data_IF_506844203449
#
_entry.id   IF_506844203449
#
_cell.length_a   1.000
_cell.length_b   1.000
_cell.length_c   1.000
_cell.angle_alpha   90.00
_cell.angle_beta   90.00
_cell.angle_gamma   90.00
#
_symmetry.space_group_name_H-M   'P 1'
#
loop_
_entity.id
_entity.type
_entity.pdbx_description
1 polymer ?
#
# COMPACT_ATOMS: atom_id res chain seq x y z
N UNK A 1 -10.34 -9.66 -24.02
CA UNK A 1 -9.58 -9.29 -23.49
C UNK A 1 -9.19 -10.68 -22.28
N UNK A 2 -8.22 -10.95 -22.10
CA UNK A 2 -8.28 -11.97 -20.74
C UNK A 2 -8.58 -11.81 -19.73
N UNK A 3 -9.18 -12.31 -18.62
CA UNK A 3 -9.46 -12.12 -17.13
C UNK A 3 -8.83 -11.59 -16.34
N UNK A 4 -7.40 -11.97 -16.64
CA UNK A 4 -6.47 -11.17 -15.75
C UNK A 4 -6.26 -9.48 -16.29
N UNK A 5 -5.99 -9.46 -17.36
CA UNK A 5 -6.09 -7.59 -17.93
C UNK A 5 -7.41 -7.32 -17.43
N UNK A 6 -8.72 -7.88 -17.61
CA UNK A 6 -9.35 -7.21 -17.09
C UNK A 6 -9.72 -6.88 -15.67
N UNK A 7 -9.46 -8.10 -14.46
CA UNK A 7 -9.04 -7.41 -13.47
C UNK A 7 -8.16 -6.47 -13.11
N UNK A 8 -7.46 -6.41 -13.38
CA UNK A 8 -6.36 -5.21 -13.38
C UNK A 8 -6.88 -3.83 -14.09
N UNK A 9 -7.57 -4.00 -14.89
CA UNK A 9 -7.91 -2.54 -15.48
C UNK A 9 -9.63 -2.03 -14.54
N UNK A 10 -10.10 -3.06 -14.54
CA UNK A 10 -11.58 -3.05 -13.51
C UNK A 10 -10.97 -2.72 -11.80
N UNK A 11 -10.32 -2.48 -11.49
CA UNK A 11 -9.55 -2.12 -9.81
C UNK A 11 -10.20 -0.95 -9.81
N UNK A 12 -10.85 -1.49 -8.50
CA UNK A 12 -11.48 -0.19 -7.75
C UNK A 12 -11.35 -0.34 -6.31
N UNK A 13 -10.79 0.64 -5.02
CA UNK A 13 -11.04 0.61 -3.94
C UNK A 13 -12.10 0.49 -3.57
N UNK A 14 -12.55 -0.72 -2.79
CA UNK A 14 -13.80 -1.28 -1.81
C UNK A 14 -13.20 -0.73 -0.41
N UNK A 15 -14.18 0.08 0.04
CA UNK A 15 -14.23 0.55 1.71
C UNK A 15 -15.17 0.09 2.12
N UNK A 16 -16.63 -0.54 1.83
CA UNK A 16 -17.28 -1.10 2.03
C UNK A 16 -17.63 -2.45 2.16
N UNK A 17 -17.43 -3.60 2.93
CA UNK A 17 -17.53 -4.92 2.69
C UNK A 17 -18.66 -5.40 3.65
N UNK A 18 -19.39 -6.74 3.63
CA UNK A 18 -20.53 -7.39 3.54
C UNK A 18 -20.00 -8.11 4.81
N UNK A 19 -20.72 -8.63 6.16
CA UNK A 19 -20.16 -9.31 6.92
C UNK A 19 -19.56 -10.81 6.81
N UNK A 20 -19.61 -11.35 5.73
CA UNK A 20 -19.50 -12.55 5.09
C UNK A 20 -17.65 -12.50 5.37
N UNK A 21 -17.04 -13.60 5.78
CA UNK A 21 -15.78 -13.93 5.83
C UNK A 21 -15.10 -14.49 4.21
N UNK A 22 -13.97 -13.55 4.51
CA UNK A 22 -12.88 -14.25 3.42
C UNK A 22 -13.17 -15.85 3.81
N UNK A 23 -13.14 -17.10 3.03
CA UNK A 23 -13.30 -18.23 2.90
C UNK A 23 -11.43 -18.73 3.37
N UNK A 24 -11.23 -19.58 3.91
CA UNK A 24 -9.88 -19.79 3.95
C UNK A 24 -8.98 -20.58 3.09
N UNK A 25 -9.79 -21.21 2.17
CA UNK A 25 -9.24 -21.28 0.85
C UNK A 25 -8.96 -20.27 -0.45
N UNK A 26 -9.66 -18.91 -0.30
CA UNK A 26 -9.34 -17.42 -0.95
C UNK A 26 -7.93 -17.50 -0.44
N UNK A 27 -8.33 -17.06 1.08
CA UNK A 27 -7.17 -16.17 1.62
C UNK A 27 -5.75 -17.56 1.55
N UNK A 28 -5.38 -18.63 1.41
CA UNK A 28 -4.20 -19.59 1.20
C UNK A 28 -4.30 -19.26 -0.44
N UNK A 29 -4.97 -18.99 -1.20
CA UNK A 29 -4.47 -18.68 -2.60
C UNK A 29 -4.16 -17.40 -2.71
N UNK A 30 -4.44 -16.05 -2.22
CA UNK A 30 -4.24 -14.78 -2.42
C UNK A 30 -2.93 -15.05 -1.41
N UNK A 31 -2.13 -15.38 -0.58
CA UNK A 31 -1.30 -15.87 -0.14
C UNK A 31 0.13 -16.31 -0.85
N UNK A 32 -0.74 -17.57 -1.46
CA UNK A 32 0.42 -18.24 -2.59
C UNK A 32 0.71 -17.02 -3.49
N UNK A 33 -0.28 -16.77 -4.21
CA UNK A 33 0.24 -15.54 -4.96
C UNK A 33 0.80 -14.90 -4.66
N UNK A 34 0.85 -14.03 -3.27
CA UNK A 34 1.76 -12.84 -2.95
C UNK A 34 3.10 -13.49 -2.87
N UNK A 35 3.32 -14.47 -2.37
CA UNK A 35 4.55 -15.16 -2.28
C UNK A 35 5.54 -15.62 -3.44
N UNK A 36 5.01 -15.77 -4.45
CA UNK A 36 5.28 -15.99 -5.75
C UNK A 36 5.18 -14.77 -6.49
N UNK A 37 5.50 -13.85 -6.38
CA UNK A 37 6.18 -12.66 -6.66
C UNK A 37 8.03 -12.29 -7.08
N UNK A 38 8.34 -11.26 -7.91
CA UNK A 38 9.81 -11.53 -8.00
C UNK A 38 10.18 -10.83 -6.92
N UNK A 39 11.09 -11.30 -6.29
CA UNK A 39 11.92 -10.58 -5.12
C UNK A 39 12.96 -10.40 -5.09
N UNK A 40 13.96 -9.36 -4.90
CA UNK A 40 15.41 -9.30 -4.93
C UNK A 40 16.30 -10.16 -4.36
N UNK A 41 17.03 -10.85 -5.78
CA UNK A 41 18.30 -12.10 -5.62
C UNK A 41 17.42 -13.30 -4.98
N UNK A 42 15.70 -13.51 -4.98
CA UNK A 42 15.31 -14.51 -4.63
C UNK A 42 15.62 -14.77 -2.95
N UNK A 43 15.31 -13.91 -2.74
CA UNK A 43 16.08 -13.60 -0.96
C UNK A 43 14.51 -13.73 0.10
N UNK A 44 13.31 -13.56 -0.85
CA UNK A 44 12.09 -13.00 -0.34
C UNK A 44 12.05 -12.32 1.01
N UNK A 45 12.72 -10.90 1.04
CA UNK A 45 13.06 -9.71 2.46
C UNK A 45 11.40 -8.88 2.44
N UNK A 46 10.49 -10.43 2.87
CA UNK A 46 9.53 -9.71 3.21
C UNK A 46 8.70 -10.84 4.01
N UNK A 47 7.69 -9.96 4.80
CA UNK A 47 6.55 -11.02 5.56
C UNK A 47 5.48 -10.46 5.57
N UNK A 48 4.04 -11.58 5.78
CA UNK A 48 3.01 -10.68 5.99
C UNK A 48 2.18 -11.54 7.23
N UNK A 49 1.56 -10.45 7.85
CA UNK A 49 0.82 -10.63 9.08
C UNK A 49 -0.54 -10.43 8.08
N UNK A 50 -1.43 -11.64 8.86
CA UNK A 50 -2.60 -12.02 8.27
C UNK A 50 -3.43 -11.50 9.75
N UNK A 51 -4.44 -10.00 9.62
CA UNK A 51 -5.26 -10.24 11.09
C UNK A 51 -6.38 -10.02 10.34
N UNK A 52 -6.91 -11.68 11.25
CA UNK A 52 -8.58 -11.71 11.07
C UNK A 52 -9.25 -11.47 12.30
N UNK A 53 -8.71 -11.07 13.64
CA UNK A 53 -9.03 -10.89 14.91
C UNK A 53 -9.79 -9.52 15.04
N UNK A 54 -11.07 -9.57 15.51
CA UNK A 54 -11.68 -8.28 15.60
C UNK A 54 -11.16 -7.41 16.62
N UNK A 55 -10.12 -7.44 17.79
CA UNK A 55 -9.93 -6.86 18.84
C UNK A 55 -8.47 -6.63 18.82
N UNK A 56 -7.70 -7.41 17.70
CA UNK A 56 -6.91 -6.97 17.23
C UNK A 56 -7.03 -5.69 15.87
N UNK A 57 -7.93 -5.60 14.91
CA UNK A 57 -8.07 -4.22 14.46
C UNK A 57 -9.29 -3.41 15.25
N UNK A 58 -9.77 -3.62 15.84
CA UNK A 58 -10.09 -2.62 16.85
C UNK A 58 -8.77 -1.63 17.69
N UNK A 59 -7.91 -2.22 17.91
CA UNK A 59 -6.53 -1.62 18.54
C UNK A 59 -5.65 -1.10 17.53
N UNK A 60 -5.98 -1.81 16.29
CA UNK A 60 -4.76 -0.91 14.87
C UNK A 60 -5.94 0.40 14.49
N UNK A 61 -7.67 0.63 14.84
CA UNK A 61 -8.29 1.59 13.91
C UNK A 61 -7.68 2.58 14.14
N UNK A 62 -6.76 3.42 15.59
CA UNK A 62 -6.47 4.12 15.87
C UNK A 62 -5.45 5.01 15.25
N UNK A 63 -4.41 3.30 14.75
CA UNK A 63 -3.31 4.12 14.11
C UNK A 63 -3.53 3.97 12.71
N UNK A 64 -5.11 3.76 12.32
CA UNK A 64 -5.54 4.08 10.57
C UNK A 64 -6.60 5.18 10.79
N UNK A 65 -6.23 6.40 11.87
CA UNK A 65 -7.02 7.48 12.21
C UNK A 65 -8.28 6.99 12.14
N UNK A 66 -8.71 6.09 13.02
CA UNK A 66 -9.84 5.01 12.95
C UNK A 66 -11.10 5.25 11.54
N UNK A 67 -10.81 5.25 10.50
CA UNK A 67 -11.22 4.97 9.36
C UNK A 67 -12.14 4.17 9.42
N UNK A 68 -13.68 4.27 9.25
CA UNK A 68 -14.04 2.77 9.33
C UNK A 68 -13.93 2.08 8.54
N UNK A 69 -12.93 1.71 7.13
CA UNK A 69 -12.38 0.30 6.88
C UNK A 69 -11.32 -0.24 7.58
N UNK A 70 -10.20 0.06 8.75
CA UNK A 70 -9.48 -0.37 8.78
C UNK A 70 -10.38 -1.53 10.17
N UNK A 71 -11.45 -1.04 10.60
CA UNK A 71 -12.40 -2.03 11.84
C UNK A 71 -13.58 -2.75 11.17
N UNK A 72 -14.32 -2.49 10.38
CA UNK A 72 -15.41 -3.36 9.38
C UNK A 72 -14.42 -4.09 8.21
N UNK A 73 -13.56 -3.96 7.69
CA UNK A 73 -12.43 -5.26 7.01
C UNK A 73 -12.81 -6.62 7.57
N UNK A 74 -13.08 -7.61 7.25
CA UNK A 74 -12.90 -9.20 7.75
C UNK A 74 -11.73 -9.43 7.51
N UNK A 75 -10.89 -9.45 6.91
CA UNK A 75 -9.19 -9.40 6.59
C UNK A 75 -8.55 -7.96 6.64
N UNK A 76 -7.37 -7.92 6.73
CA UNK A 76 -6.15 -7.23 6.69
C UNK A 76 -5.10 -8.30 6.72
N UNK A 77 -4.08 -7.60 5.56
CA UNK A 77 -2.93 -8.29 5.08
C UNK A 77 -2.04 -6.80 5.25
N UNK A 78 -0.71 -6.96 6.76
CA UNK A 78 0.26 -6.18 6.93
C UNK A 78 1.45 -6.90 6.00
N UNK A 79 1.87 -6.43 5.31
CA UNK A 79 3.19 -6.34 3.74
C UNK A 79 4.36 -5.65 4.99
N UNK A 80 5.38 -6.49 5.38
CA UNK A 80 6.38 -6.17 6.02
C UNK A 80 7.95 -5.94 5.48
N UNK A 81 8.52 -4.83 5.30
CA UNK A 81 10.06 -5.42 5.02
C UNK A 81 10.34 -5.96 5.78
N UNK A 82 11.21 -7.30 5.75
CA UNK A 82 11.67 -8.01 6.55
C UNK A 82 13.26 -8.24 6.31
N UNK A 83 14.12 -7.50 7.07
CA UNK A 83 15.43 -8.12 7.06
C UNK A 83 16.01 -9.27 8.01
N UNK A 84 14.91 -9.46 9.28
CA UNK A 84 15.82 -9.54 10.25
C UNK A 84 15.58 -11.98 9.84
N UNK A 85 14.40 -11.93 9.28
CA UNK A 85 14.55 -13.50 8.96
C UNK A 85 15.87 -13.77 7.96
N UNK A 86 16.10 -13.27 7.05
CA UNK A 86 17.51 -13.03 6.14
C UNK A 86 18.53 -13.19 7.25
N UNK A 87 18.86 -11.99 7.71
CA UNK A 87 19.78 -11.88 8.77
C UNK A 87 19.65 -13.13 9.61
N UNK A 88 18.91 -13.84 10.41
CA UNK A 88 18.77 -14.76 11.24
C UNK A 88 19.58 -16.06 10.06
N UNK A 89 18.73 -16.26 9.29
CA UNK A 89 19.64 -17.43 8.21
C UNK A 89 20.73 -17.00 7.98
N UNK A 90 21.34 -16.13 7.72
CA UNK A 90 22.91 -15.53 7.69
C UNK A 90 23.66 -16.29 9.21
N UNK A 91 22.92 -15.57 10.32
CA UNK A 91 23.83 -15.97 11.24
C UNK A 91 23.86 -17.45 11.81
N UNK A 92 22.43 -18.35 11.80
CA UNK A 92 22.75 -20.15 11.53
C UNK A 92 23.53 -20.52 10.91
N UNK A 93 24.30 -19.77 9.75
CA UNK A 93 24.83 -20.64 8.44
C UNK A 93 26.40 -19.91 8.97
N UNK A 94 26.35 -19.22 9.81
CA UNK A 94 28.10 -18.11 10.16
C UNK A 94 28.46 -17.46 8.78
N UNK A 95 27.24 -16.65 8.07
CA UNK A 95 27.25 -15.71 7.39
C UNK A 95 27.26 -14.39 7.89
N UNK A 96 28.21 -13.41 7.52
CA UNK A 96 28.12 -11.91 7.95
C UNK A 96 26.44 -11.57 8.00
N UNK A 97 26.37 -10.91 9.21
CA UNK A 97 25.22 -10.61 9.91
C UNK A 97 24.65 -8.83 9.16
N UNK A 98 25.68 -7.96 9.27
CA UNK A 98 25.60 -6.79 8.81
C UNK A 98 25.71 -6.19 7.25
N UNK A 99 26.00 -7.27 6.19
CA UNK A 99 25.69 -6.61 5.38
C UNK A 99 23.95 -6.18 4.97
N UNK A 100 23.05 -6.17 5.52
CA UNK A 100 21.87 -5.72 5.22
C UNK A 100 21.10 -5.00 5.79
N UNK A 101 21.85 -3.87 6.75
CA UNK A 101 21.71 -2.90 7.88
C UNK A 101 21.82 -1.44 7.18
N UNK A 102 20.98 -1.42 5.92
CA UNK A 102 21.47 0.19 5.12
C UNK A 102 20.22 0.38 4.46
N UNK A 103 19.82 1.40 3.90
CA UNK A 103 18.94 2.08 3.18
C UNK A 103 19.00 1.17 1.56
N UNK A 104 19.82 0.71 1.40
CA UNK A 104 19.84 -0.33 0.06
C UNK A 104 18.82 -1.27 0.07
N UNK A 105 19.38 -2.19 1.11
CA UNK A 105 18.68 -3.30 1.70
C UNK A 105 17.53 -2.93 1.93
N UNK A 106 17.17 -2.28 2.90
CA UNK A 106 15.66 -1.65 3.15
C UNK A 106 14.50 -1.22 1.91
N UNK A 107 15.60 -0.84 0.57
CA UNK A 107 14.77 -0.30 -0.61
C UNK A 107 14.19 -1.89 -1.15
N UNK A 108 15.15 -2.76 -0.86
CA UNK A 108 14.99 -3.83 -1.91
C UNK A 108 13.67 -4.69 -1.02
N UNK A 109 14.19 -4.83 0.34
CA UNK A 109 12.86 -5.31 1.39
C UNK A 109 11.59 -4.63 1.28
N UNK A 110 11.27 -3.47 0.80
CA UNK A 110 9.69 -2.78 0.54
C UNK A 110 9.71 -3.03 -0.71
N UNK A 111 10.77 -3.45 -1.92
CA UNK A 111 10.68 -3.41 -3.39
C UNK A 111 9.64 -4.70 -3.34
N UNK A 112 10.03 -5.60 -2.78
CA UNK A 112 9.48 -7.18 -2.19
C UNK A 112 8.39 -7.34 -1.52
N UNK A 113 7.97 -6.50 -0.65
CA UNK A 113 6.76 -6.31 0.31
C UNK A 113 5.58 -5.92 -0.66
N UNK A 114 6.21 -4.91 -1.38
CA UNK A 114 4.59 -4.43 -2.29
C UNK A 114 4.36 -5.15 -3.68
N UNK A 115 5.60 -5.68 -4.39
CA UNK A 115 5.42 -6.63 -5.19
C UNK A 115 4.48 -7.94 -4.51
N UNK A 116 4.34 -8.43 -3.69
CA UNK A 116 3.97 -9.43 -2.80
C UNK A 116 2.24 -8.73 -2.50
N UNK A 117 2.07 -7.92 -2.16
CA UNK A 117 1.36 -6.85 -2.00
C UNK A 117 -0.09 -6.56 -2.73
N UNK A 118 0.89 -6.06 -4.32
CA UNK A 118 0.44 -6.26 -5.48
C UNK A 118 -0.39 -7.77 -5.81
N UNK A 119 0.64 -8.71 -5.71
CA UNK A 119 -0.14 -9.89 -6.39
C UNK A 119 -1.42 -10.23 -5.39
N UNK A 120 -1.13 -9.85 -4.17
CA UNK A 120 -2.34 -10.24 -3.37
C UNK A 120 -3.75 -9.45 -3.51
N UNK A 121 -3.84 -8.22 -3.99
CA UNK A 121 -4.18 -7.59 -4.68
C UNK A 121 -5.09 -8.40 -5.98
N UNK A 122 -4.29 -8.56 -6.82
CA UNK A 122 -4.85 -9.14 -7.79
C UNK A 122 -5.45 -10.09 -7.77
N UNK A 123 -5.31 -11.00 -7.40
CA UNK A 123 -5.45 -12.25 -6.52
C UNK A 123 -6.83 -12.17 -6.06
N UNK A 124 -6.87 -11.59 -5.21
CA UNK A 124 -8.47 -11.25 -4.09
C UNK A 124 -9.65 -10.56 -4.90
N UNK A 125 -8.69 -9.51 -5.77
CA UNK A 125 -10.26 -9.15 -6.79
C UNK A 125 -10.55 -9.97 -8.16
N UNK A 126 -9.35 -11.08 -8.30
CA UNK A 126 -9.92 -12.33 -9.59
C UNK A 126 -10.13 -13.38 -9.13
N UNK A 127 -10.89 -13.61 -7.17
CA UNK A 127 -11.17 -14.26 -6.58
C UNK A 127 -13.18 -13.53 -6.58
N UNK A 128 -13.36 -11.84 -6.80
CA UNK A 128 -14.75 -11.29 -6.75
C UNK A 128 -14.35 -10.81 -5.59
N UNK A 129 -13.29 -10.47 -4.61
CA UNK A 129 -13.21 -10.09 -3.54
C UNK A 129 -13.15 -8.48 -3.87
N UNK A 130 -12.87 -7.54 -2.80
CA UNK A 130 -12.99 -6.26 -3.35
C UNK A 130 -11.59 -5.61 -2.16
N UNK A 131 -10.53 -5.28 -2.29
CA UNK A 131 -9.53 -4.44 -1.91
C UNK A 131 -9.74 -3.00 -1.26
N UNK A 132 -8.42 -2.73 -0.21
CA UNK A 132 -8.82 -1.29 -0.27
C UNK A 132 -6.80 -1.18 0.46
N UNK A 133 -6.22 -0.41 -0.19
CA UNK A 133 -4.96 -0.10 0.56
C UNK A 133 -4.93 0.94 1.54
N UNK A 134 -4.46 0.64 2.61
CA UNK A 134 -4.00 1.66 3.93
C UNK A 134 -3.10 2.27 4.17
N UNK A 135 -2.49 3.61 3.24
CA UNK A 135 -1.86 4.10 3.43
C UNK A 135 -1.14 4.35 4.82
N UNK A 136 -1.76 4.81 5.54
CA UNK A 136 -1.74 5.40 6.87
C UNK A 136 -0.78 4.05 7.53
N UNK A 137 -0.62 3.17 7.31
CA UNK A 137 -0.02 2.34 8.11
C UNK A 137 1.96 3.10 8.21
N UNK A 138 2.47 3.62 7.35
CA UNK A 138 3.30 4.16 7.05
C UNK A 138 3.36 5.39 7.84
N UNK A 139 2.61 5.85 8.60
CA UNK A 139 2.33 7.20 9.88
C UNK A 139 2.56 7.37 11.19
N UNK A 140 2.22 6.12 11.48
CA UNK A 140 2.47 5.68 13.32
C UNK A 140 3.95 4.54 12.99
N UNK A 141 4.53 4.44 12.29
CA UNK A 141 5.68 3.19 12.51
C UNK A 141 5.85 2.73 13.52
N UNK A 142 6.28 3.18 14.44
CA UNK A 142 6.65 2.64 15.82
C UNK A 142 4.99 2.18 16.08
N UNK A 143 4.05 3.01 16.48
CA UNK A 143 3.26 1.98 17.06
C UNK A 143 2.70 0.99 16.82
N UNK A 144 2.80 0.42 14.88
CA UNK A 144 2.27 -0.72 14.23
C UNK A 144 3.40 -1.56 14.66
N UNK A 145 4.75 -1.42 14.95
CA UNK A 145 5.79 -2.14 15.07
C UNK A 145 5.78 -3.11 16.57
N UNK A 146 5.12 -2.54 17.79
CA UNK A 146 4.45 -2.42 18.90
C UNK A 146 3.32 -3.38 19.20
N UNK A 147 2.44 -2.91 18.23
CA UNK A 147 0.79 -3.52 18.45
C UNK A 147 1.23 -5.02 18.02
N UNK A 148 1.86 -4.91 16.72
CA UNK A 148 2.18 -6.29 15.61
C UNK A 148 3.71 -6.78 16.07
N UNK A 149 3.97 -6.46 17.51
CA UNK A 149 5.40 -7.05 17.92
C UNK A 149 6.38 -7.45 16.91
N UNK A 150 6.65 -6.55 16.14
CA UNK A 150 7.87 -6.59 15.14
C UNK A 150 9.25 -7.03 15.68
N UNK A 151 9.83 -7.41 15.35
CA UNK A 151 11.48 -7.55 15.68
C UNK A 151 12.14 -6.16 15.01
N UNK A 152 13.33 -5.85 15.81
CA UNK A 152 14.40 -5.05 14.62
C UNK A 152 14.58 -5.40 13.57
N UNK A 153 14.47 -4.51 12.81
CA UNK A 153 14.85 -4.95 11.03
C UNK A 153 13.61 -5.48 10.04
N UNK A 154 12.29 -5.27 10.93
CA UNK A 154 11.05 -5.47 10.11
C UNK A 154 10.12 -4.05 10.39
N UNK A 155 9.78 -3.94 9.60
CA UNK A 155 8.87 -2.93 9.33
C UNK A 155 7.58 -3.06 7.86
N UNK A 156 6.63 -2.37 8.67
CA UNK A 156 5.56 -2.31 7.89
C UNK A 156 5.31 -1.38 7.26
N UNK A 157 5.10 -1.63 5.89
CA UNK A 157 5.81 -0.71 4.25
C UNK A 157 3.38 -0.71 3.31
N UNK A 158 2.89 -1.92 3.81
CA UNK A 158 1.66 -1.56 3.23
C UNK A 158 1.01 -2.63 3.96
N UNK A 159 -0.36 -2.29 3.97
CA UNK A 159 -1.67 -2.76 4.59
C UNK A 159 -2.85 -2.69 3.69
N UNK A 160 -3.42 -3.64 3.39
CA UNK A 160 -4.71 -3.88 2.42
C UNK A 160 -5.82 -4.47 3.07
N UNK A 161 -7.23 -3.93 3.37
CA UNK A 161 -8.24 -4.78 3.44
C UNK A 161 -8.67 -5.43 2.88
N UNK A 162 -9.56 -6.71 2.57
CA UNK A 162 -9.93 -7.34 1.48
C UNK A 162 -11.20 -8.02 2.25
N UNK A 163 -12.50 -8.24 1.81
CA UNK A 163 -13.42 -8.69 2.07
C UNK A 163 -14.71 -8.72 0.66
N UNK A 164 -15.86 -9.07 1.00
CA UNK A 164 -16.76 -9.40 -0.33
C UNK A 164 -17.08 -7.78 -0.20
N UNK A 165 -17.31 -7.52 -1.47
CA UNK A 165 -17.95 -6.29 -1.57
C UNK A 165 -19.18 -5.53 -1.00
N UNK A 166 -19.59 -4.54 -0.63
CA UNK A 166 -20.88 -3.95 -0.11
C UNK A 166 -21.07 -2.76 -1.18
N UNK A 167 -20.42 -2.64 -1.97
CA UNK A 167 -20.10 -1.05 -2.74
C UNK A 167 -20.19 -1.58 -4.41
N UNK A 168 -20.30 -0.76 -5.23
CA UNK A 168 -19.84 -0.45 -6.31
C UNK A 168 -19.55 1.04 -6.83
N UNK A 169 -18.22 1.20 -6.81
CA UNK A 169 -17.96 2.53 -6.95
C UNK A 169 -17.21 2.77 -8.37
N UNK A 170 -17.55 4.18 -8.81
CA UNK A 170 -16.63 4.31 -10.09
C UNK A 170 -15.52 3.89 -10.24
N UNK A 171 -14.84 3.80 -11.61
CA UNK A 171 -13.25 3.73 -11.97
C UNK A 171 -12.70 4.92 -11.56
N UNK A 172 -11.61 4.63 -10.44
CA UNK A 172 -11.04 6.15 -10.32
C UNK A 172 -10.50 6.82 -11.32
N UNK A 173 -10.63 8.08 -11.16
CA UNK A 173 -10.18 8.64 -12.57
C UNK A 173 -8.30 9.24 -12.45
N UNK A 174 -7.98 8.49 -12.98
CA UNK A 174 -6.75 8.29 -13.74
C UNK A 174 -5.86 9.84 -14.46
N UNK A 175 -4.75 10.01 -14.24
CA UNK A 175 -3.76 10.44 -15.55
C UNK A 175 -3.71 9.64 -16.75
N UNK A 176 -3.85 10.31 -17.75
CA UNK A 176 -3.45 9.82 -19.29
C UNK A 176 -1.90 8.82 -19.58
N UNK A 177 -1.98 8.06 -20.20
CA UNK A 177 -1.03 6.91 -19.88
C UNK A 177 0.50 7.71 -19.88
N UNK A 178 0.38 8.67 -21.11
CA UNK A 178 1.42 9.23 -21.32
C UNK A 178 2.14 10.21 -21.05
N UNK A 179 1.29 10.49 -19.64
CA UNK A 179 1.88 11.43 -18.17
C UNK A 179 2.82 10.47 -17.30
N UNK A 180 3.12 8.99 -17.74
CA UNK A 180 4.01 8.36 -16.84
C UNK A 180 5.05 7.49 -17.63
N UNK A 181 4.11 7.68 -19.17
CA UNK A 181 5.67 6.78 -19.86
C UNK A 181 6.01 7.19 -20.91
N UNK A 182 7.58 7.43 -20.67
CA UNK A 182 8.64 7.99 -21.83
C UNK A 182 9.69 7.17 -22.51
N UNK A 183 9.93 7.29 -23.47
CA UNK A 183 10.58 6.08 -24.39
C UNK A 183 11.76 6.55 -24.32
N UNK A 184 13.00 5.60 -24.07
CA UNK A 184 14.19 5.36 -24.32
C UNK A 184 15.12 6.14 -23.45
N UNK A 185 14.43 7.52 -22.88
CA UNK A 185 14.76 8.61 -21.78
C UNK A 185 13.49 9.21 -21.38
N UNK A 186 13.98 9.50 -20.14
CA UNK A 186 12.62 10.87 -19.60
C UNK A 186 12.78 12.01 -20.28
N UNK A 187 11.83 12.84 -20.43
CA UNK A 187 11.04 13.54 -21.33
C UNK A 187 10.39 14.17 -20.09
N UNK A 188 11.54 16.07 -20.10
CA UNK A 188 10.49 16.40 -18.83
C UNK A 188 9.56 17.48 -19.46
N UNK A 189 8.34 17.74 -18.36
CA UNK A 189 7.51 18.80 -19.04
C UNK A 189 7.34 20.27 -19.00
N UNK A 190 7.06 20.63 -19.79
CA UNK A 190 6.52 22.24 -20.07
C UNK A 190 5.33 22.53 -18.96
N UNK A 191 4.81 23.68 -18.51
CA UNK A 191 4.08 23.98 -18.36
C UNK A 191 2.89 23.82 -19.49
N UNK A 192 2.52 23.75 -20.49
CA UNK A 192 1.91 23.60 -21.41
C UNK A 192 1.50 21.73 -21.30
N UNK A 193 2.56 20.58 -20.80
CA UNK A 193 2.29 19.80 -21.01
C UNK A 193 1.72 19.22 -19.56
N UNK A 194 1.92 20.17 -18.09
CA UNK A 194 1.69 19.43 -17.62
C UNK A 194 -0.36 19.92 -17.26
N UNK A 195 -0.74 20.95 -17.78
CA UNK A 195 -1.71 21.72 -18.03
C UNK A 195 -2.76 20.94 -19.19
N UNK A 196 -1.80 20.14 -19.69
CA UNK A 196 -2.98 19.14 -21.21
C UNK A 196 -2.96 18.08 -19.97
N UNK A 197 -2.32 17.51 -19.28
CA UNK A 197 -1.80 16.34 -18.53
C UNK A 197 -3.18 16.12 -17.26
N UNK A 198 -3.30 17.35 -16.70
CA UNK A 198 -4.16 17.36 -15.44
C UNK A 198 -5.45 18.05 -15.76
N UNK A 199 -5.49 18.55 -17.20
CA UNK A 199 -6.96 18.79 -17.60
C UNK A 199 -8.08 18.24 -17.01
N UNK A 200 -8.60 17.05 -17.60
CA UNK A 200 -9.67 16.11 -17.63
C UNK A 200 -9.85 15.63 -16.01
N UNK A 201 -8.53 15.47 -14.96
CA UNK A 201 -8.58 15.28 -13.57
C UNK A 201 -9.00 16.58 -12.79
N UNK A 202 -8.69 18.06 -13.16
CA UNK A 202 -8.74 18.96 -12.58
C UNK A 202 -10.23 18.99 -13.00
N UNK A 203 -10.76 19.05 -13.41
CA UNK A 203 -12.13 19.56 -14.52
C UNK A 203 -13.01 17.61 -13.60
N UNK A 204 -12.51 17.18 -13.16
CA UNK A 204 -13.62 16.24 -12.50
C UNK A 204 -14.51 16.54 -11.38
N UNK A 205 -15.76 15.81 -11.30
CA UNK A 205 -16.68 16.74 -10.50
C UNK A 205 -16.21 16.26 -9.12
N UNK A 206 -15.21 15.01 -8.78
CA UNK A 206 -14.95 14.92 -7.68
C UNK A 206 -13.87 15.64 -7.01
N UNK A 207 -13.10 16.39 -8.30
CA UNK A 207 -11.82 17.27 -7.91
C UNK A 207 -12.53 18.62 -7.91
N UNK A 208 -13.23 18.42 -8.48
CA UNK A 208 -14.10 20.36 -7.94
C UNK A 208 -15.01 20.54 -6.72
N UNK A 209 -15.66 19.24 -6.10
CA UNK A 209 -16.57 19.24 -4.99
C UNK A 209 -15.39 19.37 -3.84
N UNK A 210 -13.87 18.80 -3.94
CA UNK A 210 -12.72 18.92 -2.90
C UNK A 210 -11.57 20.47 -3.09
N UNK A 211 -11.93 20.86 -4.12
CA UNK A 211 -11.73 22.25 -4.33
C UNK A 211 -12.68 23.10 -3.77
N UNK A 212 -14.02 23.22 -3.94
CA UNK A 212 -14.71 23.93 -3.26
C UNK A 212 -14.68 24.23 -1.67
N UNK A 213 -14.40 22.31 -1.24
CA UNK A 213 -14.85 22.36 0.37
C UNK A 213 -13.96 22.57 0.73
N UNK A 214 -11.90 22.68 0.54
CA UNK A 214 -11.43 23.29 0.82
C UNK A 214 -11.11 24.77 0.57
N UNK A 215 -11.95 25.60 -0.34
CA UNK A 215 -11.54 26.86 -0.47
C UNK A 215 -10.29 27.08 -0.92
N UNK A 216 -9.74 26.27 -2.21
CA UNK A 216 -8.65 25.78 -2.94
C UNK A 216 -8.63 26.32 -4.33
N UNK A 217 -7.70 26.67 -4.93
CA UNK A 217 -7.89 27.26 -6.77
C UNK A 217 -7.36 25.93 -7.48
N UNK A 218 -6.73 24.70 -6.82
CA UNK A 218 -6.61 23.74 -7.75
C UNK A 218 -5.91 22.30 -6.61
N UNK A 219 -6.01 21.38 -7.73
CA UNK A 219 -5.48 19.90 -6.94
C UNK A 219 -3.91 20.16 -6.20
N UNK A 220 -3.56 20.55 -6.93
CA UNK A 220 -2.19 20.66 -5.99
C UNK A 220 -1.87 21.52 -4.52
N UNK A 221 -2.43 22.47 -4.88
CA UNK A 221 -2.56 22.94 -3.49
C UNK A 221 -3.06 22.28 -2.43
N UNK A 222 -4.25 21.42 -2.70
CA UNK A 222 -4.76 20.40 -1.65
C UNK A 222 -3.85 19.25 -1.37
N UNK A 223 -2.98 18.76 -1.96
CA UNK A 223 -2.00 17.90 -1.63
C UNK A 223 -1.06 18.41 -0.98
N UNK A 224 -0.71 19.64 -1.02
CA UNK A 224 0.48 20.02 -0.41
C UNK A 224 0.35 20.93 0.69
N UNK A 225 -1.12 21.18 1.11
CA UNK A 225 -1.78 22.08 2.21
C UNK A 225 -2.62 21.94 2.76
N UNK A 226 -2.92 20.69 2.43
CA UNK A 226 -3.95 19.96 3.06
C UNK A 226 -3.82 18.69 3.18
N UNK A 227 -3.34 17.62 2.65
CA UNK A 227 -3.42 16.63 2.96
C UNK A 227 -2.44 15.83 2.81
N UNK A 228 -1.25 16.35 2.52
CA UNK A 228 0.56 16.06 2.68
C UNK A 228 1.26 17.02 2.65
N UNK A 229 1.25 17.97 3.83
CA UNK A 229 1.87 18.84 3.83
C UNK A 229 3.01 18.60 4.38
N UNK A 230 4.27 19.46 3.77
CA UNK A 230 5.64 19.83 4.28
C UNK A 230 5.88 18.98 5.60
N UNK A 231 5.51 19.87 6.34
CA UNK A 231 5.47 19.58 7.98
C UNK A 231 5.02 17.71 8.46
N UNK A 232 3.64 17.57 7.63
CA UNK A 232 3.72 16.15 8.22
C UNK A 232 4.52 14.88 7.63
N UNK A 233 4.69 15.61 5.90
CA UNK A 233 5.62 14.36 5.42
C UNK A 233 7.41 14.69 5.73
N UNK A 234 7.69 15.43 6.48
CA UNK A 234 8.99 15.01 7.40
C UNK A 234 8.77 14.67 8.42
N UNK A 235 7.66 14.42 9.15
CA UNK A 235 7.14 14.04 10.59
C UNK A 235 7.33 12.36 9.86
N UNK A 236 6.44 12.20 9.09
CA UNK A 236 6.73 10.20 8.91
C UNK A 236 8.05 10.09 8.53
N UNK A 237 8.61 10.56 7.30
CA UNK A 237 9.58 10.55 6.88
C UNK A 237 10.92 9.96 8.62
N UNK A 238 10.63 11.13 9.63
CA UNK A 238 11.30 10.83 10.65
C UNK A 238 11.07 9.48 12.11
N UNK A 239 9.68 9.14 11.31
CA UNK A 239 8.75 8.02 11.98
C UNK A 239 9.62 6.82 11.36
N UNK A 240 9.41 6.85 9.80
CA UNK A 240 10.59 5.82 9.31
C UNK A 240 11.53 5.52 9.87
N UNK A 241 13.09 6.80 9.21
CA UNK A 241 14.00 6.73 9.37
C UNK A 241 14.42 6.07 11.18
N UNK A 242 13.37 6.12 12.00
CA UNK A 242 14.34 5.72 13.74
C UNK A 242 13.65 4.35 13.36
N UNK A 243 12.22 3.77 12.95
CA UNK A 243 12.75 2.54 12.45
C UNK A 243 13.11 1.45 11.85
N UNK A 244 13.62 2.06 10.64
CA UNK A 244 14.70 1.50 10.21
C UNK A 244 16.30 1.37 10.80
N UNK A 245 16.57 1.75 12.29
CA UNK A 245 17.76 1.71 12.55
C UNK A 245 17.81 1.00 13.79
#
# INVERSE_FOLDING_TARGET
MNKTIETILQHRSIRKFTSEKVSKEDLDLILRCACNGSTMGNMQLFSIIVSTDKQMMEKAAPLHFNQPIATNAPLMLTFCADLHRFNRYCEYRGAATDCYSNLQSYQWAVTDAIIAAQNACVAAESLGLGICWLGTITYQVDKFIELLKLPKNVIPVACISIGHPDEQPELTDKLPVEAMIHQEVYQDYSEYDINKLYKEKEAHPNTLKILEENELDNLAQVFTERRYTKKDNEFFAEEIGRAHV
#
